data_IF_473794708617
#
_entry.id   IF_473794708617
#
_cell.length_a   1.000
_cell.length_b   1.000
_cell.length_c   1.000
_cell.angle_alpha   90.00
_cell.angle_beta   90.00
_cell.angle_gamma   90.00
#
_symmetry.space_group_name_H-M   'P 1'
#
loop_
_entity.id
_entity.type
_entity.pdbx_description
1 polymer ?
#
# COMPACT_ATOMS: atom_id res chain seq x y z
N UNK A 1 -2.84 -36.76 17.70
CA UNK A 1 -2.96 -36.04 16.59
C UNK A 1 -3.27 -34.35 17.21
N UNK A 2 -2.37 -32.99 17.02
CA UNK A 2 -3.03 -32.80 17.80
C UNK A 2 -3.61 -31.55 16.61
N UNK A 3 -4.93 -31.28 16.94
CA UNK A 3 -5.61 -30.32 16.41
C UNK A 3 -4.63 -28.85 15.81
N UNK A 4 -4.75 -28.48 14.75
CA UNK A 4 -4.31 -27.18 14.27
C UNK A 4 -4.55 -26.09 15.09
N UNK A 5 -4.04 -25.36 16.14
CA UNK A 5 -4.54 -24.02 16.60
C UNK A 5 -4.64 -23.27 15.43
N UNK A 6 -6.38 -22.73 15.13
CA UNK A 6 -6.82 -21.62 14.58
C UNK A 6 -6.26 -20.28 15.29
N UNK A 7 -5.37 -19.37 14.08
CA UNK A 7 -4.80 -18.13 14.34
C UNK A 7 -5.75 -17.10 14.79
N UNK A 8 -5.46 -16.11 15.48
CA UNK A 8 -6.91 -15.51 15.85
C UNK A 8 -6.89 -14.19 14.32
N UNK A 9 -6.14 -14.36 13.42
CA UNK A 9 -6.44 -13.52 12.18
C UNK A 9 -6.48 -14.77 11.11
N UNK A 10 -7.07 -15.41 11.11
CA UNK A 10 -7.30 -16.14 9.96
C UNK A 10 -7.27 -15.96 8.52
N UNK A 11 -7.80 -15.41 8.24
CA UNK A 11 -8.08 -14.12 6.90
C UNK A 11 -6.88 -13.74 6.33
N UNK A 12 -6.55 -12.46 7.32
CA UNK A 12 -5.32 -12.21 7.04
C UNK A 12 -3.97 -13.23 6.76
N UNK A 13 -4.02 -14.20 7.56
CA UNK A 13 -3.05 -15.30 7.44
C UNK A 13 -3.13 -15.80 6.45
N UNK A 14 -4.28 -16.33 5.81
CA UNK A 14 -4.29 -16.75 4.69
C UNK A 14 -3.92 -15.83 3.56
N UNK A 15 -4.36 -14.51 3.44
CA UNK A 15 -3.86 -13.67 2.31
C UNK A 15 -2.82 -13.17 2.66
N UNK A 16 -1.76 -13.38 3.56
CA UNK A 16 -0.49 -12.99 3.89
C UNK A 16 0.21 -14.34 3.24
N UNK A 17 0.08 -15.51 2.88
CA UNK A 17 0.25 -16.29 2.50
C UNK A 17 0.37 -16.61 1.08
N UNK A 18 -1.27 -16.24 0.46
CA UNK A 18 -1.17 -15.64 -1.04
C UNK A 18 -0.25 -14.99 -1.51
N UNK A 19 0.04 -14.07 -0.75
CA UNK A 19 0.79 -12.85 -1.33
C UNK A 19 2.31 -13.44 -1.19
N UNK A 20 2.68 -13.75 -0.34
CA UNK A 20 4.22 -14.33 -0.18
C UNK A 20 4.33 -15.47 -1.64
N UNK A 21 3.50 -16.34 -1.70
CA UNK A 21 3.19 -17.68 -2.56
C UNK A 21 2.99 -16.79 -4.24
N UNK A 22 2.47 -16.00 -4.28
CA UNK A 22 2.46 -15.04 -5.41
C UNK A 22 3.74 -14.54 -5.97
N UNK A 23 4.60 -13.87 -5.00
CA UNK A 23 5.95 -13.28 -4.87
C UNK A 23 7.05 -14.19 -5.71
N UNK A 24 6.92 -15.65 -4.85
CA UNK A 24 7.69 -16.48 -5.55
C UNK A 24 7.52 -17.42 -6.48
N UNK A 25 6.26 -17.24 -7.27
CA UNK A 25 6.04 -18.20 -8.33
C UNK A 25 5.74 -16.89 -9.53
N UNK A 26 6.18 -15.73 -9.39
CA UNK A 26 6.07 -14.87 -10.33
C UNK A 26 8.09 -14.51 -10.98
N UNK A 27 8.40 -14.18 -12.28
CA UNK A 27 9.64 -13.97 -12.55
C UNK A 27 9.59 -12.33 -13.20
N UNK A 28 9.06 -11.80 -12.60
CA UNK A 28 8.76 -10.05 -12.53
C UNK A 28 9.73 -9.76 -11.39
N UNK A 29 10.42 -8.59 -11.65
CA UNK A 29 11.08 -7.75 -10.62
C UNK A 29 10.05 -7.60 -9.55
N UNK A 30 10.83 -7.49 -8.53
CA UNK A 30 10.12 -6.23 -7.53
C UNK A 30 9.23 -5.06 -7.72
N UNK A 31 10.00 -4.07 -8.56
CA UNK A 31 9.42 -2.63 -8.89
C UNK A 31 8.36 -3.25 -9.67
N UNK A 32 8.52 -4.33 -10.93
CA UNK A 32 7.16 -4.48 -11.92
C UNK A 32 5.87 -5.01 -11.18
N UNK A 33 6.44 -6.11 -10.00
CA UNK A 33 5.36 -6.52 -9.41
C UNK A 33 4.40 -5.29 -8.38
N UNK A 34 4.78 -4.69 -8.02
CA UNK A 34 4.19 -3.52 -7.49
C UNK A 34 3.61 -2.56 -8.81
N UNK A 35 3.89 -2.10 -9.30
CA UNK A 35 3.31 -1.64 -11.21
C UNK A 35 2.34 -2.42 -11.34
N UNK A 36 2.18 -3.98 -11.23
CA UNK A 36 1.15 -4.84 -12.04
C UNK A 36 -0.27 -4.96 -10.75
N UNK A 37 0.26 -4.74 -9.69
CA UNK A 37 -0.46 -4.22 -8.63
C UNK A 37 -1.04 -3.56 -8.31
N UNK A 38 -0.39 -2.24 -8.68
CA UNK A 38 -1.12 -1.26 -8.43
C UNK A 38 -2.50 -0.58 -9.91
N UNK A 39 -1.57 -1.40 -11.05
CA UNK A 39 -2.90 -1.75 -12.46
C UNK A 39 -4.12 -2.10 -11.55
N UNK A 40 -3.47 -3.43 -11.02
CA UNK A 40 -4.78 -4.36 -10.75
C UNK A 40 -5.93 -3.30 -9.89
N UNK A 41 -4.85 -3.17 -8.90
CA UNK A 41 -5.84 -1.87 -7.85
C UNK A 41 -6.81 -0.91 -7.98
N UNK A 42 -6.39 -0.35 -9.47
CA UNK A 42 -7.16 1.10 -10.03
C UNK A 42 -8.23 0.14 -10.68
N UNK A 43 -7.85 -0.87 -11.26
CA UNK A 43 -9.00 -2.00 -12.10
C UNK A 43 -10.09 -2.13 -11.46
N UNK A 44 -9.93 -2.86 -10.46
CA UNK A 44 -10.23 -3.58 -9.36
C UNK A 44 -11.57 -2.44 -8.53
N UNK A 45 -11.26 -1.60 -8.43
CA UNK A 45 -11.55 0.07 -7.12
C UNK A 45 -11.40 -0.65 -6.31
N UNK A 46 -10.22 -1.00 -6.20
CA UNK A 46 -9.60 -1.27 -4.46
C UNK A 46 -10.05 -0.23 -3.19
N UNK A 47 -10.63 -0.46 -2.29
CA UNK A 47 -10.59 -0.02 -1.15
C UNK A 47 -9.11 1.26 -0.49
N UNK A 48 -9.64 2.41 -0.14
CA UNK A 48 -8.25 3.17 0.37
C UNK A 48 -6.13 2.29 1.00
N UNK A 49 -7.32 1.63 1.86
CA UNK A 49 -5.76 0.62 2.83
C UNK A 49 -5.34 -0.53 1.55
N UNK A 50 -5.43 -0.95 0.52
CA UNK A 50 -5.05 -1.41 -0.29
C UNK A 50 -3.72 -0.70 -1.25
N UNK A 51 -4.23 0.42 -1.45
CA UNK A 51 -3.34 1.41 -2.13
C UNK A 51 -2.08 1.65 -1.18
N UNK A 52 -2.26 2.10 -0.02
CA UNK A 52 -1.64 2.39 1.29
C UNK A 52 -0.19 1.11 1.80
N UNK A 53 -1.20 -0.24 1.29
CA UNK A 53 -0.40 -1.65 1.66
C UNK A 53 0.50 -1.45 0.53
N UNK A 54 0.15 -1.40 -0.62
CA UNK A 54 1.18 -1.69 -2.33
C UNK A 54 2.26 -0.22 -2.24
N UNK A 55 1.96 0.55 -1.88
CA UNK A 55 2.55 2.15 -2.16
C UNK A 55 3.80 2.04 -0.62
N UNK A 56 3.48 1.64 0.30
CA UNK A 56 4.50 1.24 1.50
C UNK A 56 5.34 0.29 0.87
N UNK A 57 4.99 -0.81 0.27
CA UNK A 57 5.53 -1.75 -0.32
C UNK A 57 6.41 -1.91 -1.81
N UNK A 58 5.95 -0.78 -2.13
CA UNK A 58 6.46 -0.12 -3.23
C UNK A 58 7.61 0.86 -3.35
N UNK A 59 7.54 1.67 -2.41
CA UNK A 59 8.90 2.69 -2.03
C UNK A 59 9.99 2.11 -2.13
N UNK A 60 10.03 1.13 -1.09
CA UNK A 60 10.81 0.05 -0.94
C UNK A 60 11.66 -0.67 -1.95
N UNK A 61 11.05 -0.69 -3.13
CA UNK A 61 11.97 -1.25 -4.39
C UNK A 61 11.90 -0.40 -5.56
N UNK A 62 11.52 1.13 -5.25
CA UNK A 62 11.82 2.30 -5.74
C UNK A 62 10.53 2.37 -7.12
N UNK A 63 9.09 2.56 -6.32
CA UNK A 63 7.96 2.75 -7.42
C UNK A 63 7.74 3.95 -6.52
N UNK A 64 8.25 5.26 -7.15
CA UNK A 64 7.81 6.64 -6.20
C UNK A 64 6.41 7.23 -6.80
N UNK A 65 6.87 8.39 -6.89
CA UNK A 65 5.31 9.02 -7.12
C UNK A 65 5.34 9.30 -8.73
N UNK A 66 6.38 9.68 -9.38
CA UNK A 66 6.88 9.79 -10.74
C UNK A 66 6.44 8.35 -11.83
N UNK A 67 6.75 7.34 -10.89
CA UNK A 67 6.11 5.96 -11.44
C UNK A 67 4.43 5.78 -11.24
N UNK A 68 4.55 5.68 -9.86
CA UNK A 68 2.76 5.89 -9.93
C UNK A 68 1.74 6.65 -10.85
N UNK A 69 2.11 7.90 -11.17
CA UNK A 69 1.97 8.64 -12.46
C UNK A 69 1.77 7.68 -13.45
N UNK A 70 3.19 7.25 -13.67
CA UNK A 70 2.71 7.27 -14.84
C UNK A 70 2.58 5.78 -15.03
N UNK A 71 1.98 4.65 -14.05
CA UNK A 71 1.34 3.65 -14.27
C UNK A 71 -0.22 4.28 -14.73
N UNK A 72 -0.83 5.31 -13.43
CA UNK A 72 -2.21 6.02 -13.85
C UNK A 72 -2.27 6.41 -15.26
N UNK A 73 -1.22 7.22 -15.65
CA UNK A 73 -1.24 7.60 -17.10
C UNK A 73 -1.62 6.48 -18.19
N UNK A 74 -0.12 5.47 -17.73
CA UNK A 74 -0.48 4.28 -18.36
C UNK A 74 -1.57 3.29 -18.76
N UNK A 75 -2.59 3.23 -17.92
CA UNK A 75 -3.47 2.49 -17.89
C UNK A 75 -5.11 3.44 -18.16
N UNK A 76 -4.80 4.74 -17.91
CA UNK A 76 -5.94 5.43 -18.43
C UNK A 76 -6.81 4.66 -19.33
N UNK A 77 -6.51 4.92 -20.61
CA UNK A 77 -7.21 4.15 -22.04
C UNK A 77 -7.58 2.72 -21.55
N UNK A 78 -7.20 2.06 -20.82
CA UNK A 78 -8.14 0.98 -20.35
C UNK A 78 -9.24 0.67 -19.52
N UNK A 79 -8.51 1.16 -18.01
CA UNK A 79 -10.02 1.28 -17.07
C UNK A 79 -10.33 2.18 -17.37
N UNK A 80 -10.23 3.83 -18.25
CA UNK A 80 -11.32 4.71 -17.89
C UNK A 80 -11.05 5.87 -16.47
N UNK A 81 -11.30 7.14 -17.39
CA UNK A 81 -11.23 8.43 -16.62
C UNK A 81 -11.88 8.66 -14.96
N UNK A 82 -12.61 7.60 -14.85
CA UNK A 82 -13.30 7.67 -13.46
C UNK A 82 -12.48 6.61 -12.60
N UNK A 83 -12.27 5.52 -13.19
CA UNK A 83 -11.64 4.74 -12.24
C UNK A 83 -10.08 5.16 -11.83
N UNK A 84 -9.38 6.44 -12.45
CA UNK A 84 -8.44 6.52 -12.46
C UNK A 84 -8.41 7.80 -11.52
N UNK A 85 -9.67 8.68 -11.29
CA UNK A 85 -9.98 9.58 -10.64
C UNK A 85 -10.24 9.27 -9.27
N UNK A 86 -10.87 8.46 -9.10
CA UNK A 86 -11.33 7.55 -8.22
C UNK A 86 -10.33 6.82 -7.55
N UNK A 87 -9.42 6.36 -8.18
CA UNK A 87 -8.21 5.61 -7.46
C UNK A 87 -7.18 7.00 -6.68
N UNK A 88 -6.65 8.01 -8.10
CA UNK A 88 -6.45 9.13 -7.13
C UNK A 88 -6.53 9.92 -6.22
N UNK A 89 -7.66 9.65 -5.37
CA UNK A 89 -8.86 10.66 -4.45
C UNK A 89 -8.26 9.37 -3.51
N UNK A 90 -8.46 8.37 -3.81
CA UNK A 90 -7.95 7.25 -2.89
C UNK A 90 -6.45 7.17 -2.15
N UNK A 91 -5.82 7.37 -3.28
CA UNK A 91 -4.13 7.91 -3.08
C UNK A 91 -3.86 8.98 -1.88
N UNK A 92 -4.30 9.60 -2.52
CA UNK A 92 -4.87 11.36 -1.44
C UNK A 92 -5.38 11.29 -0.36
N UNK A 93 -5.75 10.28 -0.22
CA UNK A 93 -6.91 10.20 1.15
C UNK A 93 -5.64 9.36 2.07
N UNK A 94 -4.77 8.36 1.82
CA UNK A 94 -4.10 7.75 2.32
C UNK A 94 -2.87 8.26 2.82
N UNK A 95 -2.24 9.34 1.77
CA UNK A 95 -1.31 10.12 1.86
C UNK A 95 -1.59 11.45 2.95
N UNK A 96 -2.96 11.89 2.87
CA UNK A 96 -3.32 12.57 4.49
C UNK A 96 -3.25 12.37 5.42
N UNK A 97 -3.78 10.84 5.75
CA UNK A 97 -3.68 10.19 6.84
C UNK A 97 -2.33 9.88 7.75
N UNK A 98 -1.10 9.49 6.74
CA UNK A 98 -0.09 9.11 6.87
C UNK A 98 0.70 10.52 7.03
N UNK A 99 0.37 11.92 6.55
CA UNK A 99 0.85 12.82 6.91
C UNK A 99 0.48 13.20 8.48
N UNK A 100 -0.44 13.32 8.75
CA UNK A 100 -1.10 13.34 9.94
C UNK A 100 -0.41 12.75 11.02
N UNK A 101 -0.73 11.40 11.04
CA UNK A 101 -0.04 10.29 11.76
C UNK A 101 1.10 10.71 11.98
N UNK A 102 2.03 10.96 10.70
CA UNK A 102 3.85 11.34 11.16
C UNK A 102 3.93 12.43 11.87
N UNK A 103 3.00 13.49 11.14
CA UNK A 103 3.09 14.55 12.38
C UNK A 103 2.74 14.99 13.73
N UNK A 104 1.76 13.80 14.37
CA UNK A 104 1.42 13.35 15.31
C UNK A 104 2.39 13.13 15.98
N UNK A 105 3.44 11.75 15.56
CA UNK A 105 4.64 11.06 16.67
C UNK A 105 5.60 12.22 16.23
N UNK A 106 6.07 12.95 15.52
CA UNK A 106 6.77 14.38 15.83
C UNK A 106 6.60 15.10 17.10
N UNK A 107 5.49 15.58 16.71
CA UNK A 107 4.94 16.08 18.09
C UNK A 107 5.18 15.54 19.37
N UNK A 108 4.37 14.52 19.47
CA UNK A 108 4.26 13.69 20.93
C UNK A 108 6.34 13.35 21.23
N UNK A 109 7.10 13.02 20.02
CA UNK A 109 8.28 13.41 20.75
C UNK A 109 9.11 14.03 21.36
N UNK A 110 8.51 15.51 20.52
CA UNK A 110 9.51 16.96 20.98
C UNK A 110 8.90 17.17 22.47
N UNK A 111 7.29 16.66 22.10
CA UNK A 111 6.92 16.95 24.00
C UNK A 111 7.42 15.97 24.80
N UNK A 112 7.94 15.05 24.66
CA UNK A 112 8.91 13.78 25.44
C UNK A 112 9.90 14.48 25.85
N UNK A 113 11.12 15.17 24.53
CA UNK A 113 12.23 15.62 24.95
C UNK A 113 12.39 16.74 25.89
N UNK A 114 11.18 17.44 25.67
CA UNK A 114 10.75 18.77 26.62
C UNK A 114 10.86 18.56 27.93
N UNK A 115 10.21 17.35 28.18
CA UNK A 115 9.53 16.91 29.67
C UNK A 115 10.80 16.28 29.94
N UNK A 116 11.79 15.79 29.47
CA UNK A 116 12.69 14.71 29.70
C UNK A 116 14.01 15.86 30.48
N UNK A 117 13.98 17.12 29.78
CA UNK A 117 15.45 18.05 29.73
C UNK A 117 14.75 18.97 30.90
N UNK A 118 13.46 18.33 32.19
CA UNK A 118 13.25 19.19 33.28
C UNK A 118 13.67 18.40 34.44
#
# INVERSE_FOLDING_TARGET
MSTPSVSDTPVLDLLANMTADSLQATSLDPQMIMVARLAALVASDAPPASYALNLAAGSDVGLDADGVRGVLTAIAPIVGTSRVVAATGRIVEVIDVAIEVATAELAAEAAAEARGTA
#
